data_IF_501193194602
#
_entry.id   IF_501193194602
#
_cell.length_a   1.000
_cell.length_b   1.000
_cell.length_c   1.000
_cell.angle_alpha   90.00
_cell.angle_beta   90.00
_cell.angle_gamma   90.00
#
_symmetry.space_group_name_H-M   'P 1'
#
loop_
_entity.id
_entity.type
_entity.pdbx_description
1 polymer ?
#
# COMPACT_ATOMS: atom_id res chain seq x y z
N UNK A 1 -25.62 0.67 -11.61
CA UNK A 1 -25.62 0.31 -10.77
C UNK A 1 -24.07 0.47 -10.06
N UNK A 2 -23.95 1.71 -8.61
CA UNK A 2 -22.37 2.12 -8.52
C UNK A 2 -21.83 1.19 -7.78
N UNK A 3 -20.33 1.01 -8.33
CA UNK A 3 -19.53 -0.23 -7.80
C UNK A 3 -18.91 0.78 -6.50
N UNK A 4 -18.70 -0.21 -5.88
CA UNK A 4 -18.34 -0.07 -4.46
C UNK A 4 -16.75 0.35 -4.21
N UNK A 5 -16.37 1.33 -4.79
CA UNK A 5 -15.01 1.62 -4.82
C UNK A 5 -14.68 1.93 -2.98
N UNK A 6 -13.61 1.75 -3.12
CA UNK A 6 -12.35 1.90 -1.72
C UNK A 6 -11.42 2.86 -2.02
N UNK A 7 -10.76 3.95 -1.36
CA UNK A 7 -10.11 4.47 -1.19
C UNK A 7 -8.91 4.13 -0.08
N UNK A 8 -7.98 3.50 -0.84
CA UNK A 8 -6.47 3.14 -0.15
C UNK A 8 -5.72 3.79 -0.10
N UNK A 9 -4.81 4.83 0.99
CA UNK A 9 -3.84 5.15 0.93
C UNK A 9 -2.50 4.75 1.81
N UNK A 10 -1.66 4.84 1.36
CA UNK A 10 -0.31 4.75 1.72
C UNK A 10 0.74 6.11 1.64
N UNK A 11 1.54 5.97 3.18
CA UNK A 11 2.10 7.20 3.48
C UNK A 11 2.96 6.57 3.67
N UNK A 12 4.30 6.81 3.11
CA UNK A 12 5.57 6.52 3.62
C UNK A 12 6.68 7.46 4.54
N UNK A 13 7.59 6.81 5.15
CA UNK A 13 8.07 7.55 6.48
C UNK A 13 9.52 7.14 6.03
N UNK A 14 10.31 8.32 6.03
CA UNK A 14 11.67 7.73 6.59
C UNK A 14 12.31 7.60 7.95
N UNK A 15 13.39 7.07 8.30
CA UNK A 15 13.77 6.78 9.85
C UNK A 15 13.21 7.92 10.76
N UNK A 16 13.43 8.97 10.36
CA UNK A 16 13.41 10.50 11.01
C UNK A 16 11.96 10.47 11.53
N UNK A 17 10.81 10.27 10.88
CA UNK A 17 9.44 9.82 10.69
C UNK A 17 8.75 11.15 9.74
N UNK A 18 9.58 11.40 8.92
CA UNK A 18 9.52 12.06 7.70
C UNK A 18 8.16 11.21 6.68
N UNK A 19 7.46 12.05 6.17
CA UNK A 19 6.99 11.74 5.17
C UNK A 19 7.64 11.90 3.71
N UNK A 20 7.78 10.71 3.22
CA UNK A 20 8.55 10.54 1.62
C UNK A 20 7.59 10.20 0.64
N UNK A 21 6.98 9.53 0.77
CA UNK A 21 5.93 9.65 -0.32
C UNK A 21 4.29 9.19 0.22
N UNK A 22 3.53 9.23 -0.86
CA UNK A 22 2.48 9.26 -0.37
C UNK A 22 1.36 8.94 -1.54
N UNK A 23 0.43 7.58 -1.85
CA UNK A 23 0.27 7.25 -3.03
C UNK A 23 -1.64 6.47 -2.39
N UNK A 24 -2.40 6.79 -3.60
CA UNK A 24 -3.78 6.18 -3.27
C UNK A 24 -3.71 4.54 -4.25
N UNK A 25 -4.53 3.85 -4.38
CA UNK A 25 -4.94 3.03 -4.78
C UNK A 25 -5.17 3.37 -6.22
N UNK A 26 -4.71 2.52 -7.18
CA UNK A 26 -5.39 2.73 -8.57
C UNK A 26 -5.85 2.11 -9.06
N UNK A 27 -6.98 2.05 -10.39
CA UNK A 27 -8.02 0.89 -10.76
C UNK A 27 -7.48 0.93 -12.40
N UNK A 28 -6.81 2.07 -12.96
CA UNK A 28 -6.68 2.02 -14.45
C UNK A 28 -4.98 2.46 -14.68
N UNK A 29 -4.22 2.23 -13.60
CA UNK A 29 -2.87 2.68 -13.50
C UNK A 29 -2.42 1.27 -13.15
N UNK A 30 -0.94 0.96 -13.64
CA UNK A 30 -0.43 -0.11 -13.22
C UNK A 30 1.22 0.40 -13.90
N UNK A 31 2.33 0.14 -12.19
CA UNK A 31 3.46 0.22 -12.88
C UNK A 31 4.23 -1.18 -12.62
N UNK A 32 5.70 -1.49 -13.10
CA UNK A 32 6.57 -2.29 -13.28
C UNK A 32 6.78 -2.61 -12.01
N UNK A 33 6.92 -1.78 -10.76
CA UNK A 33 6.84 -2.55 -9.87
C UNK A 33 5.97 -3.53 -8.86
N UNK A 34 4.51 -3.28 -9.29
CA UNK A 34 3.72 -4.15 -8.79
C UNK A 34 3.19 -5.09 -9.57
N UNK A 35 3.85 -5.18 -11.16
CA UNK A 35 3.62 -6.02 -11.98
C UNK A 35 4.62 -7.28 -11.62
N UNK A 36 5.77 -6.90 -11.01
CA UNK A 36 7.25 -7.60 -10.69
C UNK A 36 6.51 -8.39 -9.45
N UNK A 37 5.92 -7.60 -8.72
CA UNK A 37 5.79 -8.61 -6.95
C UNK A 37 4.29 -9.10 -7.37
N UNK A 38 3.29 -8.90 -8.35
CA UNK A 38 2.42 -9.56 -7.96
C UNK A 38 2.47 -11.20 -8.82
N UNK A 39 3.49 -10.69 -9.90
CA UNK A 39 4.21 -12.32 -10.46
C UNK A 39 5.04 -12.84 -9.75
N UNK A 40 5.68 -12.56 -8.24
CA UNK A 40 6.28 -13.32 -7.81
C UNK A 40 5.64 -13.89 -6.73
N UNK A 41 4.41 -13.14 -6.13
CA UNK A 41 3.34 -13.86 -5.40
C UNK A 41 2.73 -14.52 -6.15
N UNK A 42 2.65 -14.96 -7.04
CA UNK A 42 1.98 -15.91 -8.18
C UNK A 42 0.44 -14.97 -8.29
N UNK A 43 0.40 -13.87 -8.37
CA UNK A 43 -1.17 -13.58 -8.79
C UNK A 43 -0.87 -12.21 -9.92
N UNK A 44 -0.22 -13.11 -11.08
CA UNK A 44 0.12 -11.98 -11.97
C UNK A 44 -1.34 -11.21 -12.57
N UNK A 45 -2.48 -12.24 -12.55
CA UNK A 45 -3.24 -11.45 -12.74
C UNK A 45 -3.66 -9.91 -11.89
N UNK A 46 -3.43 -9.52 -10.91
CA UNK A 46 -3.31 -8.37 -10.19
C UNK A 46 -1.94 -6.93 -11.03
N UNK A 47 -3.14 -6.57 -11.54
CA UNK A 47 -2.20 -5.66 -12.45
C UNK A 47 -2.59 -4.10 -12.32
N UNK A 48 -3.26 -3.58 -11.70
CA UNK A 48 -3.91 -1.96 -11.18
C UNK A 48 -3.10 -2.24 -9.76
N UNK A 49 -2.57 -0.96 -9.87
CA UNK A 49 -1.59 -0.29 -8.85
C UNK A 49 -2.07 -0.56 -7.16
N UNK A 50 -1.52 -1.17 -6.42
CA UNK A 50 -1.94 -1.34 -4.84
C UNK A 50 -1.41 -0.06 -4.49
N UNK A 51 -1.86 0.50 -3.30
CA UNK A 51 -1.34 2.15 -2.39
C UNK A 51 -0.25 1.32 -2.00
N UNK A 52 0.27 0.57 -1.37
CA UNK A 52 1.66 -0.04 -0.66
C UNK A 52 2.85 0.12 -1.85
N UNK A 53 2.52 -0.74 -2.86
CA UNK A 53 3.38 -0.90 -3.61
C UNK A 53 3.70 0.25 -4.47
N UNK A 54 2.84 1.16 -5.07
CA UNK A 54 2.80 2.00 -5.77
C UNK A 54 3.78 3.09 -5.05
N UNK A 55 3.59 3.71 -3.76
CA UNK A 55 4.21 4.44 -2.67
C UNK A 55 5.52 3.74 -1.94
N UNK A 56 5.79 2.84 -2.49
CA UNK A 56 7.27 2.07 -2.37
C UNK A 56 7.85 2.54 -3.52
N UNK A 57 7.27 2.67 -5.14
CA UNK A 57 7.95 2.53 -6.36
C UNK A 57 7.50 4.85 -6.15
N UNK A 58 7.08 4.78 -5.67
CA UNK A 58 7.21 6.58 -5.59
C UNK A 58 8.84 7.08 -4.55
N UNK A 59 8.56 6.15 -3.31
CA UNK A 59 9.59 6.40 -2.78
C UNK A 59 11.34 6.31 -3.61
N UNK A 60 11.35 4.98 -3.59
CA UNK A 60 12.48 4.76 -4.63
C UNK A 60 13.29 5.74 -5.35
N UNK A 61 12.19 6.23 -6.49
CA UNK A 61 12.10 7.21 -7.56
C UNK A 61 12.49 8.66 -7.09
N UNK A 62 12.54 8.06 -5.37
CA UNK A 62 12.71 9.67 -5.34
C UNK A 62 14.72 9.30 -4.54
N UNK A 63 15.45 8.29 -4.80
CA UNK A 63 16.20 7.37 -4.05
C UNK A 63 16.02 7.68 -2.68
N UNK A 64 15.19 7.81 -2.03
CA UNK A 64 14.85 7.67 -0.52
C UNK A 64 14.38 5.88 -0.05
N UNK A 65 14.49 5.74 0.95
CA UNK A 65 14.06 4.48 1.64
C UNK A 65 13.15 4.55 2.64
N UNK A 66 12.30 3.32 2.56
CA UNK A 66 10.85 3.71 3.55
C UNK A 66 11.77 3.04 4.56
N UNK A 67 11.16 3.15 6.11
CA UNK A 67 11.42 3.03 7.04
C UNK A 67 9.97 1.98 7.48
N UNK A 68 8.90 2.91 7.71
CA UNK A 68 7.65 2.96 7.60
C UNK A 68 6.79 3.16 6.80
N UNK A 69 5.39 2.09 6.81
CA UNK A 69 4.13 2.12 6.17
C UNK A 69 2.89 2.89 6.88
N UNK A 70 2.31 3.10 6.79
CA UNK A 70 0.87 3.38 7.23
C UNK A 70 -0.25 3.64 6.01
N UNK A 71 -1.09 2.20 5.97
CA UNK A 71 -1.90 2.74 5.12
C UNK A 71 -3.46 2.58 5.41
N UNK A 72 -4.41 3.12 5.35
CA UNK A 72 -5.81 3.06 5.34
C UNK A 72 -6.60 3.24 4.69
N UNK A 73 -7.54 2.52 4.59
CA UNK A 73 -8.73 2.14 3.58
C UNK A 73 -10.04 2.56 4.30
N UNK A 74 -10.72 3.66 3.15
CA UNK A 74 -12.01 4.08 3.51
C UNK A 74 -13.08 3.36 2.35
N UNK A 75 -14.26 3.30 3.10
CA UNK A 75 -15.52 3.36 1.84
C UNK A 75 -16.11 4.39 1.42
N UNK A 76 -16.94 4.34 0.14
CA UNK A 76 -17.71 5.72 -0.01
C UNK A 76 -18.67 6.52 0.82
N UNK A 77 -18.38 5.96 1.96
CA UNK A 77 -19.69 6.88 3.41
C UNK A 77 -18.43 7.18 4.40
N UNK A 78 -17.05 7.03 3.83
CA UNK A 78 -16.35 7.69 5.28
C UNK A 78 -15.68 6.77 5.80
N UNK A 79 -16.11 5.55 6.40
CA UNK A 79 -15.80 4.50 7.11
C UNK A 79 -14.78 3.76 7.04
N UNK A 80 -13.73 3.35 8.16
CA UNK A 80 -12.92 3.04 8.26
C UNK A 80 -13.05 1.50 7.35
N UNK A 81 -12.02 0.89 6.92
CA UNK A 81 -12.26 -0.58 6.37
C UNK A 81 -10.86 -1.16 6.54
N UNK A 82 -10.88 -2.27 6.83
CA UNK A 82 -9.66 -3.49 6.92
C UNK A 82 -8.86 -3.03 5.99
N UNK A 83 -7.00 -2.22 5.93
CA UNK A 83 -6.43 -2.42 4.70
C UNK A 83 -5.29 -2.91 4.87
N UNK A 84 -5.53 -4.14 5.48
CA UNK A 84 -4.31 -5.26 5.78
C UNK A 84 -3.64 -5.36 4.36
N UNK A 85 -2.83 -5.64 4.07
CA UNK A 85 -1.67 -6.15 3.20
C UNK A 85 -1.67 -7.11 2.83
N UNK A 86 -2.29 -7.47 1.47
CA UNK A 86 -2.05 -8.08 0.70
C UNK A 86 -1.30 -9.02 0.40
N UNK A 87 -1.08 -10.31 0.02
CA UNK A 87 0.17 -11.49 -0.16
C UNK A 87 1.07 -10.73 -1.40
N UNK A 88 0.29 -10.10 -2.26
CA UNK A 88 1.15 -9.43 -2.87
C UNK A 88 1.90 -8.11 -2.59
N UNK A 89 1.45 -7.37 -2.19
CA UNK A 89 2.19 -6.23 -1.21
C UNK A 89 2.62 -6.76 -0.11
N UNK A 90 2.55 -8.07 0.74
CA UNK A 90 3.28 -8.22 1.44
C UNK A 90 4.44 -8.85 1.01
N UNK A 91 4.63 -9.85 -0.11
CA UNK A 91 5.64 -9.73 -0.67
C UNK A 91 6.64 -8.10 -0.69
N UNK A 92 6.26 -7.87 -1.47
CA UNK A 92 7.09 -6.34 -1.58
C UNK A 92 7.50 -5.82 -0.07
N UNK A 93 6.49 -5.67 0.44
CA UNK A 93 7.17 -5.09 2.08
C UNK A 93 8.26 -6.00 2.72
N UNK A 94 8.05 -7.65 2.62
CA UNK A 94 9.16 -8.68 2.98
C UNK A 94 10.12 -8.67 2.22
N UNK A 95 10.29 -7.72 0.96
CA UNK A 95 11.12 -8.02 -0.01
C UNK A 95 12.09 -6.79 0.24
N UNK A 96 11.66 -5.54 0.67
CA UNK A 96 12.40 -4.62 0.99
C UNK A 96 12.63 -4.49 2.70
N UNK A 97 12.46 -5.26 3.20
CA UNK A 97 12.60 -5.44 4.55
C UNK A 97 11.67 -4.07 5.60
N UNK A 98 10.66 -3.70 5.34
CA UNK A 98 9.95 -2.69 5.61
C UNK A 98 9.04 -3.39 7.09
N UNK A 99 9.45 -3.14 8.72
CA UNK A 99 9.23 -3.77 9.22
C UNK A 99 8.01 -3.31 10.15
N UNK A 100 7.73 -1.70 10.06
CA UNK A 100 6.67 -1.07 10.50
C UNK A 100 6.11 -0.49 9.41
N UNK A 101 4.68 -1.57 9.69
CA UNK A 101 3.58 -0.89 8.84
C UNK A 101 2.54 -1.27 10.13
N UNK A 102 1.75 -0.35 9.56
CA UNK A 102 0.35 0.29 10.50
C UNK A 102 -1.10 0.21 9.51
N UNK A 103 -1.59 -0.30 9.50
CA UNK A 103 -2.46 -0.93 8.85
C UNK A 103 -4.40 -0.30 9.44
N UNK A 104 -4.93 0.02 9.14
CA UNK A 104 -6.83 0.19 9.18
C UNK A 104 -7.25 -0.89 9.34
N UNK A 105 -8.64 -0.98 10.20
CA UNK A 105 -9.27 -1.79 10.91
C UNK A 105 -10.75 -1.24 11.14
N UNK A 106 -11.86 -2.01 10.84
CA UNK A 106 -12.81 -1.39 10.77
C UNK A 106 -13.61 -1.19 12.57
N UNK A 107 -12.51 -2.08 13.46
CA UNK A 107 -13.07 -2.27 14.95
C UNK A 107 -11.84 -2.25 15.80
N UNK A 108 -11.11 -2.18 15.57
CA UNK A 108 -9.53 -1.79 16.33
C UNK A 108 -8.83 -0.64 16.17
N UNK A 109 -9.18 0.26 15.17
CA UNK A 109 -8.23 1.49 14.70
C UNK A 109 -6.99 0.80 13.84
N UNK A 110 -6.23 1.75 14.21
CA UNK A 110 -4.79 1.39 13.46
C UNK A 110 -3.88 0.71 13.94
N UNK A 111 -3.74 -0.98 13.39
CA UNK A 111 -2.73 -1.80 14.25
C UNK A 111 -1.51 -1.96 13.20
N UNK A 112 -0.68 -2.96 13.73
CA UNK A 112 0.36 -3.16 13.45
C UNK A 112 0.28 -4.70 12.68
N UNK A 113 1.44 -4.48 11.54
CA UNK A 113 1.19 -6.12 10.68
C UNK A 113 2.23 -6.72 11.12
#
# INVERSE_FOLDING_TARGET
MSKKRYILTCTAFDRSGRVIAVANNSYNDSCKLMRHFARLAGEPWKASNHAEIWCIDKAMKQGKIVHSLVVTRFDSFGKMKNAKPCKTCNTAIDYFKIKNVYYSTEDKGMVKL
#
